data_IF_248065341564
#
_entry.id   IF_248065341564
#
_cell.length_a   1.000
_cell.length_b   1.000
_cell.length_c   1.000
_cell.angle_alpha   90.00
_cell.angle_beta   90.00
_cell.angle_gamma   90.00
#
_symmetry.space_group_name_H-M   'P 1'
#
loop_
_entity.id
_entity.type
_entity.pdbx_description
1 polymer ?
#
# COMPACT_ATOMS: atom_id res chain seq x y z
N UNK A 1 10.80 -6.25 -12.52
CA UNK A 1 11.24 -5.99 -11.08
C UNK A 1 12.19 -7.09 -10.36
N UNK A 2 13.53 -7.49 -10.85
CA UNK A 2 13.84 -8.34 -10.15
C UNK A 2 14.11 -8.24 -8.91
N UNK A 3 14.51 -9.17 -8.23
CA UNK A 3 14.82 -9.55 -6.17
C UNK A 3 15.79 -10.00 -6.45
N UNK A 4 16.93 -9.66 -5.58
CA UNK A 4 17.97 -11.07 -5.35
C UNK A 4 18.67 -10.01 -3.84
N UNK A 5 19.28 -11.47 -3.23
CA UNK A 5 19.59 -11.43 -2.54
C UNK A 5 21.03 -11.24 -2.25
N UNK A 6 22.20 -10.53 -1.54
CA UNK A 6 23.47 -10.40 -2.15
C UNK A 6 23.93 -10.48 -0.40
N UNK A 7 25.12 -11.50 0.02
CA UNK A 7 25.73 -11.57 1.58
C UNK A 7 27.40 -11.32 0.85
N UNK A 8 27.54 -10.59 2.25
CA UNK A 8 29.21 -10.08 1.86
C UNK A 8 29.83 -10.41 3.62
N UNK A 9 30.91 -10.11 3.49
CA UNK A 9 31.56 -9.99 4.66
C UNK A 9 31.97 -8.58 5.50
N UNK A 10 31.23 -7.47 4.28
CA UNK A 10 31.30 -6.78 5.14
C UNK A 10 30.23 -5.11 4.15
N UNK A 11 29.38 -4.18 4.50
CA UNK A 11 28.89 -3.19 3.71
C UNK A 11 29.23 -2.95 2.47
N UNK A 12 30.12 -2.52 2.30
CA UNK A 12 30.97 -1.75 1.11
C UNK A 12 31.14 -2.78 0.13
N UNK A 13 31.39 -4.15 0.05
CA UNK A 13 31.54 -5.18 -0.88
C UNK A 13 30.37 -5.73 -1.19
N UNK A 14 29.13 -5.43 0.04
CA UNK A 14 27.67 -5.71 -0.04
C UNK A 14 27.16 -5.03 -1.27
N UNK A 15 26.94 -3.83 -1.07
CA UNK A 15 27.06 -2.52 -2.11
C UNK A 15 27.76 -2.77 -3.61
N UNK A 16 29.20 -3.00 -3.30
CA UNK A 16 29.76 -3.26 -4.43
C UNK A 16 28.73 -4.38 -5.38
N UNK A 17 28.28 -5.52 -4.80
CA UNK A 17 28.04 -6.40 -5.32
C UNK A 17 26.71 -5.96 -6.38
N UNK A 18 25.89 -5.21 -5.42
CA UNK A 18 24.34 -4.78 -5.87
C UNK A 18 24.66 -4.09 -6.78
N UNK A 19 25.53 -2.86 -7.25
CA UNK A 19 26.31 -2.16 -7.95
C UNK A 19 26.66 -2.65 -9.06
N UNK A 20 27.17 -3.85 -8.99
CA UNK A 20 27.34 -4.61 -10.24
C UNK A 20 26.59 -5.56 -10.66
N UNK A 21 25.58 -6.34 -10.07
CA UNK A 21 24.58 -7.13 -10.68
C UNK A 21 23.62 -6.23 -10.55
N UNK A 22 23.00 -4.85 -10.20
CA UNK A 22 22.04 -4.40 -9.99
C UNK A 22 22.02 -3.05 -10.75
N UNK A 23 23.10 -2.10 -10.68
CA UNK A 23 23.30 -0.83 -11.59
C UNK A 23 22.98 -0.07 -10.64
N UNK A 24 23.74 1.09 -10.90
CA UNK A 24 23.50 2.44 -9.59
C UNK A 24 22.25 2.90 -8.45
N UNK A 25 20.87 2.20 -10.15
CA UNK A 25 19.86 3.08 -9.44
C UNK A 25 18.92 1.59 -8.68
N UNK A 26 19.87 0.75 -8.19
CA UNK A 26 19.30 -0.29 -7.54
C UNK A 26 18.59 0.27 -5.75
N UNK A 27 17.42 -0.77 -5.95
CA UNK A 27 16.75 0.00 -4.56
C UNK A 27 16.96 -1.15 -3.28
N UNK A 28 16.74 -0.91 -2.16
CA UNK A 28 17.30 -1.81 -1.38
C UNK A 28 16.30 -1.78 -0.70
N UNK A 29 15.65 -3.01 -0.65
CA UNK A 29 14.64 -3.29 0.49
C UNK A 29 14.73 -4.00 1.97
N UNK A 30 15.69 -4.24 2.15
CA UNK A 30 16.24 -4.74 3.51
C UNK A 30 17.86 -4.75 3.45
N UNK A 31 18.40 -4.78 4.60
CA UNK A 31 19.45 -4.89 5.76
C UNK A 31 19.55 -5.13 6.81
N UNK A 32 20.14 -6.73 6.74
CA UNK A 32 20.28 -7.32 8.42
C UNK A 32 21.93 -7.78 8.46
N UNK A 33 22.40 -7.64 9.74
CA UNK A 33 23.71 -8.78 9.76
C UNK A 33 23.73 -9.61 10.69
N UNK A 34 23.84 -10.48 9.60
CA UNK A 34 24.38 -12.39 10.06
C UNK A 34 25.97 -12.45 10.60
N UNK A 35 25.86 -13.76 11.06
CA UNK A 35 27.37 -14.33 11.50
C UNK A 35 28.08 -14.34 10.07
N UNK A 36 27.93 -14.96 9.04
CA UNK A 36 28.51 -14.56 7.77
C UNK A 36 28.76 -13.29 7.35
N UNK A 37 28.18 -11.75 8.04
CA UNK A 37 28.84 -10.52 7.68
C UNK A 37 27.30 -9.96 7.04
N UNK A 38 27.01 -9.46 6.36
CA UNK A 38 25.82 -8.63 6.03
C UNK A 38 25.14 -8.98 4.92
N UNK A 39 24.02 -8.70 5.22
CA UNK A 39 22.57 -9.63 4.04
C UNK A 39 22.16 -8.22 3.45
N UNK A 40 22.18 -7.74 2.09
CA UNK A 40 21.23 -6.92 1.40
C UNK A 40 20.53 -7.62 0.55
N UNK A 41 19.12 -6.97 0.96
CA UNK A 41 17.80 -7.66 -0.41
C UNK A 41 17.98 -6.37 -1.15
N UNK A 42 18.09 -6.35 -2.82
CA UNK A 42 17.67 -5.61 -3.27
C UNK A 42 16.86 -5.99 -4.55
N UNK A 43 16.34 -4.86 -4.98
CA UNK A 43 15.99 -4.91 -6.57
C UNK A 43 15.92 -4.32 -7.97
N UNK A 44 16.63 -4.65 -9.09
CA UNK A 44 17.08 -4.36 -10.24
C UNK A 44 15.30 -3.16 -10.77
N UNK A 45 15.70 -2.62 -11.42
CA UNK A 45 14.36 -1.89 -12.04
C UNK A 45 12.82 -1.46 -11.32
N UNK A 46 13.67 -1.16 -10.27
CA UNK A 46 12.09 -0.40 -9.45
C UNK A 46 11.55 0.93 -10.67
N UNK A 47 10.85 0.66 -11.49
CA UNK A 47 10.45 1.58 -12.45
C UNK A 47 9.53 2.80 -11.81
N UNK A 48 10.29 3.73 -11.52
CA UNK A 48 10.40 4.95 -10.88
C UNK A 48 9.30 6.27 -11.86
N UNK A 49 9.43 5.27 -13.45
CA UNK A 49 8.46 5.60 -14.34
C UNK A 49 6.82 5.70 -14.10
N UNK A 50 6.70 3.75 -13.46
CA UNK A 50 5.58 3.15 -13.87
C UNK A 50 5.18 3.83 -12.21
N UNK A 51 5.71 4.21 -11.25
CA UNK A 51 5.10 5.00 -9.84
C UNK A 51 4.80 6.26 -10.31
N UNK A 52 5.30 6.47 -10.95
CA UNK A 52 5.08 8.30 -11.43
C UNK A 52 4.01 8.76 -12.26
N UNK A 53 3.93 7.78 -13.26
CA UNK A 53 2.65 7.25 -13.98
C UNK A 53 1.33 6.88 -12.95
N UNK A 54 1.57 6.44 -12.06
CA UNK A 54 0.92 5.19 -11.43
C UNK A 54 0.18 7.24 -10.43
N UNK A 55 0.96 7.66 -10.18
CA UNK A 55 0.82 8.78 -8.75
C UNK A 55 0.12 9.68 -9.74
N UNK A 56 0.69 10.27 -10.87
CA UNK A 56 0.18 11.20 -12.04
C UNK A 56 -1.15 10.54 -12.36
N UNK A 57 -1.64 9.63 -12.79
CA UNK A 57 -2.66 8.96 -13.46
C UNK A 57 -3.84 8.94 -11.90
N UNK A 58 -3.11 8.63 -10.44
CA UNK A 58 -4.25 8.46 -8.91
C UNK A 58 -4.05 10.22 -8.97
N UNK A 59 -3.50 10.71 -9.42
CA UNK A 59 -3.28 12.35 -8.99
C UNK A 59 -4.39 12.80 -10.04
N UNK A 60 -4.58 12.23 -11.26
CA UNK A 60 -5.97 12.85 -12.43
C UNK A 60 -7.45 12.20 -11.76
N UNK A 61 -7.27 10.77 -11.55
CA UNK A 61 -8.23 10.62 -10.96
C UNK A 61 -9.10 10.86 -9.16
N UNK A 62 -8.23 11.64 -9.10
CA UNK A 62 -8.82 11.90 -7.84
C UNK A 62 -9.60 13.37 -7.80
N UNK A 63 -10.36 13.47 -8.62
CA UNK A 63 -11.60 14.07 -8.59
C UNK A 63 -11.74 14.32 -6.68
N UNK A 64 -11.39 15.80 -6.49
CA UNK A 64 -12.48 15.88 -4.70
C UNK A 64 -13.58 15.50 -4.54
N UNK A 65 -13.54 14.75 -3.69
CA UNK A 65 -15.08 14.49 -3.43
C UNK A 65 -16.06 15.38 -3.54
N UNK A 66 -17.46 14.95 -4.20
CA UNK A 66 -18.25 15.90 -4.27
C UNK A 66 -18.50 16.70 -2.72
N UNK A 67 -18.43 18.10 -2.32
CA UNK A 67 -18.91 18.54 -1.24
C UNK A 67 -19.94 17.73 -0.95
N UNK A 68 -20.41 17.06 0.37
CA UNK A 68 -21.76 16.28 0.80
C UNK A 68 -22.44 17.06 0.56
N UNK A 69 -23.49 17.69 0.26
CA UNK A 69 -24.41 18.75 0.38
C UNK A 69 -25.04 18.83 1.81
N UNK A 70 -24.04 19.94 2.18
CA UNK A 70 -24.15 20.81 3.71
C UNK A 70 -25.79 21.15 3.98
N UNK A 71 -26.33 20.50 4.84
CA UNK A 71 -27.83 20.25 4.86
C UNK A 71 -28.09 22.11 5.26
N UNK A 72 -28.88 22.55 4.20
CA UNK A 72 -28.89 24.31 4.29
C UNK A 72 -29.67 25.16 5.33
N UNK A 73 -30.66 24.03 6.43
CA UNK A 73 -31.14 24.22 7.59
C UNK A 73 -31.12 22.96 8.50
N UNK A 74 -30.78 23.40 9.81
CA UNK A 74 -30.67 22.74 10.99
C UNK A 74 -31.89 21.53 10.84
N UNK A 75 -33.35 22.00 9.89
CA UNK A 75 -34.67 21.13 9.92
C UNK A 75 -33.94 20.15 9.32
N UNK A 76 -33.54 20.22 8.28
CA UNK A 76 -33.16 19.19 7.08
C UNK A 76 -32.10 18.01 7.20
N UNK A 77 -31.46 18.46 8.56
CA UNK A 77 -30.64 17.69 9.35
C UNK A 77 -31.08 16.41 10.26
N UNK A 78 -32.04 17.38 10.79
CA UNK A 78 -32.75 16.34 11.80
C UNK A 78 -33.80 15.09 11.19
N UNK A 79 -34.39 15.80 10.19
CA UNK A 79 -35.32 14.55 8.90
C UNK A 79 -33.93 13.61 8.63
N UNK A 80 -33.16 14.07 7.97
CA UNK A 80 -32.33 12.82 7.83
C UNK A 80 -31.84 11.42 8.68
N UNK A 81 -31.42 12.46 9.87
CA UNK A 81 -30.89 11.71 11.15
C UNK A 81 -32.05 10.81 11.83
N UNK A 82 -33.53 11.21 11.78
CA UNK A 82 -34.34 10.62 11.98
C UNK A 82 -34.74 9.09 11.27
N UNK A 83 -34.41 9.40 9.76
CA UNK A 83 -35.30 8.44 8.65
C UNK A 83 -33.45 7.26 9.45
N UNK A 84 -32.20 7.33 9.34
CA UNK A 84 -31.38 7.00 9.01
C UNK A 84 -31.38 5.83 10.29
N UNK A 85 -31.88 6.19 11.31
CA UNK A 85 -32.04 5.10 12.52
C UNK A 85 -33.36 3.89 12.85
N UNK A 86 -34.01 4.19 11.70
CA UNK A 86 -34.90 2.90 11.41
C UNK A 86 -34.44 1.78 10.85
N UNK A 87 -33.23 1.54 10.37
CA UNK A 87 -32.84 0.59 9.65
C UNK A 87 -31.66 0.28 10.03
N UNK A 88 -31.53 -0.22 11.67
CA UNK A 88 -30.14 -1.29 11.82
C UNK A 88 -30.97 -2.04 12.93
N UNK A 89 -30.93 -3.44 12.31
CA UNK A 89 -30.99 -4.37 13.21
C UNK A 89 -30.74 -5.50 12.59
N UNK A 90 -29.73 -6.42 13.32
CA UNK A 90 -28.83 -7.35 12.18
C UNK A 90 -29.08 -8.61 11.79
N UNK A 91 -28.14 -9.24 11.18
CA UNK A 91 -27.96 -10.99 11.06
C UNK A 91 -27.83 -11.76 11.76
N UNK A 92 -29.11 -13.00 11.47
CA UNK A 92 -28.17 -14.40 12.43
C UNK A 92 -28.75 -15.36 11.71
N UNK A 93 -27.97 -16.12 10.64
CA UNK A 93 -28.07 -17.73 10.77
C UNK A 93 -27.46 -18.35 12.28
N UNK A 94 -27.23 -19.64 12.23
CA UNK A 94 -27.82 -20.65 11.21
C UNK A 94 -28.96 -21.94 12.40
N UNK A 95 -29.40 -23.44 11.59
CA UNK A 95 -29.45 -24.37 12.40
C UNK A 95 -30.52 -25.30 11.18
N UNK A 96 -30.75 -26.59 10.65
CA UNK A 96 -29.70 -27.32 10.69
C UNK A 96 -29.79 -29.20 10.25
N UNK A 97 -29.24 -29.25 9.58
CA UNK A 97 -28.58 -30.50 8.84
C UNK A 97 -30.53 -31.54 8.81
N UNK A 98 -30.33 -32.22 7.49
CA UNK A 98 -30.48 -33.75 7.32
C UNK A 98 -32.19 -34.20 6.49
N UNK A 99 -32.20 -34.54 5.57
CA UNK A 99 -32.64 -35.90 4.99
C UNK A 99 -32.56 -36.74 3.82
#
# INVERSE_FOLDING_TARGET
MKIKRFVAPDMRSAMNLVRKEHGPDAVILSNRRIEEGVEIVAAANYDEGAVQRALEAARKDVAPPPPAPRPRSAADAMIAAVTRRKTTAPVAEPVAATT
#
